data_IF_282983219519
#
_entry.id   IF_282983219519
#
_cell.length_a   1.000
_cell.length_b   1.000
_cell.length_c   1.000
_cell.angle_alpha   90.00
_cell.angle_beta   90.00
_cell.angle_gamma   90.00
#
_symmetry.space_group_name_H-M   'P 1'
#
loop_
_entity.id
_entity.type
_entity.pdbx_description
1 polymer ?
#
# COMPACT_ATOMS: atom_id res chain seq x y z
N UNK A 1 -20.48 5.87 -1.47
CA UNK A 1 -21.33 5.92 0.33
C UNK A 1 -19.79 6.45 1.13
N UNK A 2 -20.05 7.42 1.98
CA UNK A 2 -19.66 7.81 2.75
C UNK A 2 -19.76 7.65 4.26
N UNK A 3 -19.87 6.59 4.46
CA UNK A 3 -19.91 6.21 5.61
C UNK A 3 -19.16 6.51 7.16
N UNK A 4 -19.24 6.93 8.00
CA UNK A 4 -18.16 7.52 8.84
C UNK A 4 -17.64 6.12 9.60
N UNK A 5 -16.29 6.40 9.89
CA UNK A 5 -15.46 5.25 10.52
C UNK A 5 -16.07 4.97 11.76
N UNK A 6 -16.36 3.74 12.22
CA UNK A 6 -16.43 3.45 13.45
C UNK A 6 -15.73 3.52 14.51
N UNK A 7 -16.05 3.72 15.54
CA UNK A 7 -15.17 3.82 16.99
C UNK A 7 -13.35 3.27 17.02
N UNK A 8 -13.65 2.09 16.56
CA UNK A 8 -12.57 0.88 16.50
C UNK A 8 -11.85 1.50 15.33
N UNK A 9 -12.22 1.51 13.78
CA UNK A 9 -11.37 2.44 13.16
C UNK A 9 -10.47 3.73 13.80
N UNK A 10 -11.39 4.09 13.97
CA UNK A 10 -10.56 5.60 14.45
C UNK A 10 -9.68 5.36 15.22
N UNK A 11 -9.92 4.41 16.28
CA UNK A 11 -8.85 4.23 17.36
C UNK A 11 -7.66 3.62 16.64
N UNK A 12 -8.02 2.66 16.00
CA UNK A 12 -6.65 1.95 14.69
C UNK A 12 -6.03 2.94 14.06
N UNK A 13 -6.80 3.87 13.19
CA UNK A 13 -5.61 4.97 12.66
C UNK A 13 -5.53 5.82 13.66
N UNK A 14 -5.55 6.22 14.77
CA UNK A 14 -5.27 7.48 15.54
C UNK A 14 -3.85 6.39 16.16
N UNK A 15 -4.02 5.26 16.97
CA UNK A 15 -2.85 4.14 17.13
C UNK A 15 -1.85 3.77 16.36
N UNK A 16 -2.15 3.68 15.18
CA UNK A 16 -0.99 3.15 13.69
C UNK A 16 -0.29 4.59 13.56
N UNK A 17 -1.19 5.81 13.31
CA UNK A 17 -0.41 7.12 13.10
C UNK A 17 0.52 7.44 14.37
N UNK A 18 0.40 7.32 15.91
CA UNK A 18 1.12 7.55 16.80
C UNK A 18 2.35 6.78 16.96
N UNK A 19 2.20 5.83 16.08
CA UNK A 19 3.73 5.16 16.00
C UNK A 19 4.28 5.25 15.25
N UNK A 20 4.22 6.13 13.96
CA UNK A 20 4.89 6.50 13.20
C UNK A 20 6.01 7.33 13.40
N UNK A 21 7.02 7.19 12.74
CA UNK A 21 8.11 8.49 12.75
C UNK A 21 7.61 9.43 11.17
N UNK A 22 7.99 10.20 11.16
CA UNK A 22 7.94 11.89 10.55
C UNK A 22 7.93 11.05 8.96
N UNK A 23 9.46 10.61 8.89
CA UNK A 23 9.39 9.87 7.59
C UNK A 23 8.78 8.59 7.16
N UNK A 24 8.05 7.99 8.11
CA UNK A 24 6.76 7.09 7.97
C UNK A 24 5.70 7.33 7.50
N UNK A 25 5.56 8.46 8.39
CA UNK A 25 3.94 8.93 7.88
C UNK A 25 4.34 9.95 6.14
N UNK A 26 5.09 10.57 6.17
CA UNK A 26 5.39 11.05 4.96
C UNK A 26 5.45 9.80 4.00
N UNK A 27 6.14 9.15 4.00
CA UNK A 27 6.09 7.74 2.79
C UNK A 27 4.35 7.43 2.88
N UNK A 28 3.59 7.22 3.80
CA UNK A 28 2.37 7.49 3.80
C UNK A 28 1.68 7.87 2.84
N UNK A 29 2.11 9.18 2.60
CA UNK A 29 1.24 10.15 1.42
C UNK A 29 1.70 9.32 0.19
N UNK A 30 2.57 8.52 -0.15
CA UNK A 30 3.32 8.67 -1.87
C UNK A 30 2.48 7.36 -2.28
N UNK A 31 2.36 7.62 -3.69
CA UNK A 31 1.69 6.69 -4.85
C UNK A 31 2.95 6.04 -5.36
N UNK A 32 3.30 5.20 -5.54
CA UNK A 32 4.30 4.94 -6.21
C UNK A 32 3.94 4.09 -7.71
N UNK A 33 4.15 4.92 -8.54
CA UNK A 33 3.42 3.98 -10.05
C UNK A 33 4.82 3.12 -11.07
N UNK A 34 5.01 1.67 -10.88
CA UNK A 34 5.81 1.54 -12.20
C UNK A 34 5.12 1.13 -13.34
N UNK A 35 5.59 1.15 -14.48
CA UNK A 35 5.35 0.08 -15.64
C UNK A 35 5.63 -1.37 -15.07
N UNK A 36 5.93 -2.26 -15.88
CA UNK A 36 6.44 -3.22 -16.28
C UNK A 36 7.49 -3.56 -15.38
N UNK A 37 7.59 -3.87 -14.01
CA UNK A 37 8.25 -4.16 -13.18
C UNK A 37 8.35 -5.47 -12.60
N UNK A 38 9.08 -6.19 -11.68
CA UNK A 38 9.43 -7.19 -11.80
C UNK A 38 8.95 -7.71 -9.98
N UNK A 39 8.28 -8.53 -9.59
CA UNK A 39 8.05 -8.79 -7.96
C UNK A 39 9.16 -8.01 -7.20
N UNK A 40 10.22 -8.53 -7.18
CA UNK A 40 11.47 -8.27 -6.60
C UNK A 40 11.56 -6.80 -6.24
N UNK A 41 11.20 -5.84 -7.12
CA UNK A 41 11.36 -4.23 -7.07
C UNK A 41 10.22 -3.89 -5.94
N UNK A 42 9.41 -4.05 -5.83
CA UNK A 42 7.97 -4.11 -5.21
C UNK A 42 8.38 -4.54 -3.67
N UNK A 43 8.93 -5.86 -3.48
CA UNK A 43 9.15 -6.34 -1.81
C UNK A 43 10.54 -5.27 -1.72
N UNK A 44 11.59 -5.27 -2.14
CA UNK A 44 12.55 -4.40 -1.80
C UNK A 44 12.01 -2.60 -1.62
N UNK A 45 10.63 -2.28 -1.88
CA UNK A 45 10.44 -0.92 -2.09
C UNK A 45 10.05 -0.70 -0.54
N UNK A 46 8.98 -1.60 -0.46
CA UNK A 46 8.46 -2.10 1.10
C UNK A 46 8.86 -2.31 1.84
N UNK A 47 9.98 -2.85 1.59
CA UNK A 47 10.75 -3.21 2.66
C UNK A 47 11.98 -2.18 3.10
N UNK A 48 12.58 -1.13 2.57
CA UNK A 48 13.33 0.36 2.94
C UNK A 48 12.03 2.01 3.12
N UNK A 49 10.90 1.03 2.21
CA UNK A 49 9.96 2.37 2.72
C UNK A 49 8.83 2.00 2.80
N UNK A 50 7.83 2.29 4.27
CA UNK A 50 6.17 2.24 4.55
C UNK A 50 5.83 2.93 3.58
N UNK A 51 5.68 2.90 1.86
CA UNK A 51 4.31 3.83 1.50
C UNK A 51 3.50 3.40 1.46
N UNK A 52 2.18 4.21 1.32
CA UNK A 52 0.86 3.91 1.40
C UNK A 52 -0.08 3.45 0.35
N UNK A 53 0.53 3.53 -0.78
CA UNK A 53 0.02 2.96 -2.04
C UNK A 53 1.01 2.76 -3.29
N UNK A 54 0.48 1.74 -4.25
CA UNK A 54 1.01 1.22 -5.18
C UNK A 54 0.09 1.41 -6.42
N UNK A 55 1.01 1.62 -7.39
CA UNK A 55 0.04 1.53 -8.94
C UNK A 55 0.54 0.46 -9.57
N UNK A 56 0.61 -0.96 -9.63
CA UNK A 56 1.68 -1.51 -10.63
C UNK A 56 1.09 -1.94 -12.22
N UNK A 57 1.69 -2.68 -12.56
CA UNK A 57 0.58 -3.47 -14.13
C UNK A 57 1.78 -4.85 -14.32
N UNK A 58 0.93 -5.21 -14.54
CA UNK A 58 1.26 -7.12 -15.05
C UNK A 58 0.49 -7.18 -16.20
N UNK A 59 1.14 -8.52 -16.81
CA UNK A 59 0.78 -9.08 -18.16
C UNK A 59 -0.14 -9.79 -18.26
N UNK A 60 -1.16 -9.91 -16.66
CA UNK A 60 -2.80 -11.34 -16.15
C UNK A 60 -2.61 -10.49 -14.91
N UNK A 61 -3.81 -10.85 -14.87
CA UNK A 61 -4.83 -10.99 -13.63
C UNK A 61 -4.32 -11.61 -12.93
N UNK A 62 -3.94 -12.75 -12.99
CA UNK A 62 -2.89 -13.79 -12.30
C UNK A 62 -1.78 -13.57 -11.40
N UNK A 63 -0.97 -12.69 -12.18
CA UNK A 63 0.65 -12.41 -12.04
C UNK A 63 -0.05 -11.11 -11.43
N UNK A 64 -1.48 -10.18 -11.28
CA UNK A 64 -1.63 -8.68 -10.47
C UNK A 64 -1.81 -9.84 -9.23
N UNK A 65 -2.38 -10.38 -9.15
CA UNK A 65 -2.91 -10.99 -7.85
C UNK A 65 -1.47 -11.60 -7.12
N UNK A 66 -0.97 -12.04 -7.47
CA UNK A 66 0.14 -12.56 -6.99
C UNK A 66 0.84 -11.88 -6.44
N UNK A 67 1.61 -10.30 -7.15
CA UNK A 67 1.84 -9.20 -6.92
C UNK A 67 1.18 -8.56 -5.63
N UNK A 68 0.53 -8.31 -5.71
CA UNK A 68 -0.62 -7.58 -4.67
C UNK A 68 -0.52 -8.91 -3.25
N UNK A 69 -0.84 -9.96 -3.37
CA UNK A 69 -0.67 -10.72 -2.16
C UNK A 69 0.66 -10.55 -1.44
N UNK A 70 2.21 -10.33 -2.26
CA UNK A 70 3.10 -10.62 -1.67
C UNK A 70 3.47 -9.35 -1.25
N UNK A 71 2.99 -8.27 -1.75
CA UNK A 71 3.07 -6.79 -1.70
C UNK A 71 2.05 -6.40 -0.34
N UNK A 72 0.74 -6.91 0.11
CA UNK A 72 0.38 -6.77 0.83
C UNK A 72 1.12 -7.57 2.65
N UNK A 73 1.51 -8.66 2.75
CA UNK A 73 2.36 -9.57 3.48
C UNK A 73 3.14 -9.01 3.81
N UNK A 74 3.98 -8.03 3.46
CA UNK A 74 5.60 -7.46 3.52
C UNK A 74 5.24 -5.76 4.33
N UNK A 75 3.96 -5.21 3.85
CA UNK A 75 3.59 -4.12 3.81
C UNK A 75 3.14 -3.88 5.33
N UNK A 76 3.73 -2.89 6.03
CA UNK A 76 3.80 -3.17 8.14
C UNK A 76 2.08 -2.47 7.82
N UNK A 77 1.55 -1.37 6.73
CA UNK A 77 0.57 -1.11 6.78
C UNK A 77 -0.27 -1.23 5.43
N UNK A 78 -1.45 -2.08 5.56
CA UNK A 78 -2.17 -2.35 4.15
C UNK A 78 -2.09 -1.39 2.77
N UNK A 79 -1.52 -1.96 1.98
CA UNK A 79 -1.14 -0.77 0.94
C UNK A 79 -2.72 -0.22 0.28
N UNK A 80 -2.99 0.78 -0.13
CA UNK A 80 -3.93 1.28 -1.17
C UNK A 80 -3.46 0.99 -2.81
N UNK A 81 -4.21 0.60 -3.57
CA UNK A 81 -4.34 -0.40 -4.68
C UNK A 81 -4.67 0.70 -5.80
N UNK A 82 -4.80 1.62 -6.23
CA UNK A 82 -5.60 2.18 -7.06
C UNK A 82 -5.46 1.92 -8.98
N UNK A 83 -6.52 2.20 -8.88
CA UNK A 83 -6.89 1.65 -10.21
C UNK A 83 -7.73 2.41 -11.12
N UNK A 84 -7.34 2.53 -12.60
CA UNK A 84 -8.15 3.18 -13.46
C UNK A 84 -9.16 2.17 -14.18
N UNK A 85 -10.27 2.41 -13.21
CA UNK A 85 -11.75 1.60 -13.63
C UNK A 85 -12.18 1.98 -14.80
N UNK A 86 -12.30 2.64 -15.62
CA UNK A 86 -12.99 3.54 -16.30
C UNK A 86 -13.59 3.01 -17.02
#
# INVERSE_FOLDING_TARGET
>A
MNQPLTPQQSQWVQSTLSKLSLEESLAQLLCVSQGESSPDYWLRLIEKTPIGSIRARTRSAQAYRELLSAAQEHSPIPLLVPANME
#
